data_IF_043109820656
#
_entry.id   IF_043109820656
#
_cell.length_a   1.000
_cell.length_b   1.000
_cell.length_c   1.000
_cell.angle_alpha   90.00
_cell.angle_beta   90.00
_cell.angle_gamma   90.00
#
_symmetry.space_group_name_H-M   'P 1'
#
loop_
_entity.id
_entity.type
_entity.pdbx_description
1 polymer ?
#
# COMPACT_ATOMS: atom_id res chain seq x y z
N UNK A 1 16.73 -4.91 -11.59
CA UNK A 1 17.13 -4.92 -11.82
C UNK A 1 17.16 -4.69 -12.45
N UNK A 2 16.73 -5.01 -11.98
CA UNK A 2 16.87 -4.20 -12.23
C UNK A 2 16.60 -4.07 -12.38
N UNK A 3 16.33 -4.04 -11.86
CA UNK A 3 16.42 -3.74 -12.30
C UNK A 3 15.87 -2.84 -12.19
N UNK A 4 15.75 -2.96 -11.47
CA UNK A 4 15.27 -2.38 -12.42
C UNK A 4 15.17 -2.25 -12.36
N UNK A 5 15.23 -1.72 -11.74
CA UNK A 5 14.38 -1.74 -11.88
C UNK A 5 14.31 -0.58 -11.38
N UNK A 6 13.85 -0.48 -11.77
CA UNK A 6 12.79 0.15 -11.40
C UNK A 6 12.86 0.64 -10.98
N UNK A 7 12.30 1.02 -10.53
CA UNK A 7 12.34 1.77 -10.81
C UNK A 7 11.08 1.86 -9.68
N UNK A 8 10.72 1.68 -9.53
CA UNK A 8 10.27 2.29 -9.33
C UNK A 8 9.72 2.81 -8.74
N UNK A 9 9.14 3.15 -8.91
CA UNK A 9 8.66 2.97 -8.73
C UNK A 9 7.98 3.23 -8.85
N UNK A 10 7.53 2.88 -8.96
CA UNK A 10 6.73 2.59 -9.26
C UNK A 10 5.86 2.55 -9.45
N UNK A 11 5.46 2.45 -9.72
CA UNK A 11 4.70 2.27 -10.16
C UNK A 11 4.11 1.85 -10.45
N UNK A 12 3.68 1.57 -10.41
CA UNK A 12 3.32 1.35 -11.68
C UNK A 12 3.02 1.11 -11.72
N UNK A 13 2.38 1.08 -12.33
CA UNK A 13 2.25 0.61 -12.23
C UNK A 13 1.71 0.29 -12.55
N UNK A 14 1.34 0.33 -12.60
CA UNK A 14 1.63 1.04 -12.97
C UNK A 14 1.69 0.41 -13.09
N UNK A 15 1.64 0.70 -12.69
CA UNK A 15 2.41 1.55 -12.76
C UNK A 15 2.94 1.38 -12.98
N UNK A 16 2.92 1.15 -13.18
CA UNK A 16 3.88 1.22 -12.53
C UNK A 16 4.39 1.27 -12.24
N UNK A 17 4.72 1.37 -12.35
CA UNK A 17 5.93 0.84 -11.94
C UNK A 17 5.86 1.38 -11.54
N UNK A 18 6.06 1.29 -11.40
CA UNK A 18 7.14 1.65 -11.44
C UNK A 18 7.40 2.23 -10.78
N UNK A 19 8.06 2.27 -9.96
CA UNK A 19 8.60 3.10 -9.94
C UNK A 19 9.01 3.09 -9.52
N UNK A 20 9.31 2.93 -8.95
CA UNK A 20 10.47 3.11 -8.41
C UNK A 20 11.27 3.00 -7.20
N UNK A 21 11.13 2.76 -7.42
CA UNK A 21 12.04 2.71 -6.48
C UNK A 21 13.35 3.98 -6.09
N UNK A 22 13.06 3.95 -5.50
CA UNK A 22 13.57 5.01 -4.43
C UNK A 22 15.06 5.35 -4.41
N UNK A 23 15.09 5.40 -3.02
CA UNK A 23 16.79 5.50 -2.80
C UNK A 23 17.65 4.79 -3.08
N UNK A 24 18.88 5.16 -2.85
CA UNK A 24 20.05 4.37 -3.36
C UNK A 24 20.17 2.93 -2.33
N UNK A 25 19.44 3.45 -1.11
CA UNK A 25 20.01 1.92 -0.65
C UNK A 25 19.02 0.73 -1.28
N UNK A 26 18.05 1.05 -1.96
CA UNK A 26 16.85 0.30 -2.22
C UNK A 26 17.49 -0.95 -3.03
N UNK A 27 17.19 -2.11 -2.50
CA UNK A 27 17.34 -3.14 -3.52
C UNK A 27 16.35 -4.27 -3.20
N UNK A 28 16.37 -5.36 -3.96
CA UNK A 28 14.72 -6.15 -3.86
C UNK A 28 13.54 -5.46 -4.51
N UNK A 29 12.86 -6.20 -4.40
CA UNK A 29 11.11 -5.21 -4.62
C UNK A 29 10.19 -5.61 -3.68
N UNK A 30 9.27 -4.64 -4.08
CA UNK A 30 7.59 -4.51 -3.00
C UNK A 30 6.53 -4.70 -4.73
N UNK A 31 5.93 -5.36 -3.72
CA UNK A 31 4.85 -5.11 -4.01
C UNK A 31 3.56 -5.44 -3.85
N UNK A 32 2.42 -4.78 -3.84
CA UNK A 32 1.24 -4.35 -3.21
C UNK A 32 -0.21 -4.80 -4.14
N UNK A 33 -1.27 -5.88 -3.43
CA UNK A 33 -1.66 -6.24 -4.21
C UNK A 33 -3.13 -5.55 -2.88
N UNK A 34 -4.55 -5.10 -4.28
CA UNK A 34 -5.37 -4.60 -3.85
C UNK A 34 -6.63 -5.96 -3.84
N UNK A 35 -7.38 -6.76 -2.90
CA UNK A 35 -7.97 -7.73 -3.90
C UNK A 35 -9.50 -7.45 -3.76
N UNK A 36 -9.89 -6.29 -3.08
CA UNK A 36 -11.07 -5.79 -2.82
C UNK A 36 -11.91 -5.81 -1.64
N UNK A 37 -13.30 -6.49 -1.34
CA UNK A 37 -14.38 -6.28 0.13
C UNK A 37 -13.75 -7.20 0.90
N UNK A 38 -12.88 -7.12 1.92
CA UNK A 38 -12.98 -7.49 3.00
C UNK A 38 -14.24 -7.60 3.62
N UNK A 39 -15.09 -6.56 3.87
CA UNK A 39 -16.03 -6.69 5.26
C UNK A 39 -16.96 -5.33 4.47
N UNK A 40 -18.09 -5.74 4.95
CA UNK A 40 -19.24 -4.77 4.84
C UNK A 40 -19.86 -4.44 5.62
N UNK A 41 -20.25 -2.83 5.71
CA UNK A 41 -20.63 -2.04 6.80
C UNK A 41 -21.85 -1.53 6.55
N UNK A 42 -23.49 -1.67 6.67
CA UNK A 42 -24.79 -1.30 6.23
C UNK A 42 -24.68 -1.05 4.92
N UNK A 43 -25.13 0.03 4.05
CA UNK A 43 -25.36 -0.38 2.67
C UNK A 43 -24.22 -0.21 1.92
N UNK A 44 -23.14 1.15 2.50
CA UNK A 44 -22.55 1.20 1.36
C UNK A 44 -20.89 0.85 2.04
N UNK A 45 -20.91 1.17 3.16
CA UNK A 45 -19.33 1.39 3.62
C UNK A 45 -18.85 -0.01 4.14
N UNK A 46 -17.44 0.02 4.10
CA UNK A 46 -17.32 -1.50 4.57
C UNK A 46 -15.16 -1.46 4.62
N UNK A 47 -14.45 -2.13 4.35
CA UNK A 47 -13.07 -2.62 4.53
C UNK A 47 -12.85 -3.52 3.28
N UNK A 48 -11.51 -2.68 2.05
CA UNK A 48 -11.19 -3.23 1.65
C UNK A 48 -9.80 -3.96 2.00
N UNK A 49 -9.23 -5.19 1.12
CA UNK A 49 -8.19 -5.93 1.79
C UNK A 49 -6.96 -5.51 0.69
N UNK A 50 -6.12 -5.19 1.51
CA UNK A 50 -4.51 -5.14 0.50
C UNK A 50 -3.42 -5.87 1.29
N UNK A 51 -2.77 -6.40 0.87
CA UNK A 51 -1.66 -6.91 0.85
C UNK A 51 -0.34 -6.69 0.44
N UNK A 52 0.61 -6.24 1.07
CA UNK A 52 2.23 -5.97 0.93
C UNK A 52 2.85 -7.41 0.96
N UNK A 53 3.73 -7.28 0.33
CA UNK A 53 5.51 -8.43 0.08
C UNK A 53 6.12 -7.60 -0.35
N UNK A 54 7.56 -7.83 0.28
CA UNK A 54 8.81 -7.68 -0.07
C UNK A 54 9.76 -8.85 -0.05
N UNK A 55 11.32 -8.36 -0.85
CA UNK A 55 11.97 -9.41 -0.79
C UNK A 55 13.38 -8.66 -0.60
N UNK A 56 14.28 -8.98 -0.29
CA UNK A 56 15.65 -8.28 -0.32
C UNK A 56 15.70 -7.21 -0.35
N UNK A 57 15.04 -6.73 1.07
CA UNK A 57 15.21 -5.38 1.30
C UNK A 57 15.00 -5.17 2.56
N UNK A 58 16.41 -4.21 3.24
CA UNK A 58 16.94 -3.84 4.27
C UNK A 58 16.90 -3.00 4.44
N UNK A 59 16.07 -2.74 5.89
CA UNK A 59 16.14 -1.25 6.51
C UNK A 59 14.79 -1.00 7.10
N UNK A 60 14.41 0.59 6.97
CA UNK A 60 13.03 0.95 6.95
C UNK A 60 12.06 1.54 5.89
N UNK A 61 10.84 0.94 5.44
CA UNK A 61 10.18 1.13 4.17
C UNK A 61 9.01 2.38 4.74
N UNK A 62 8.83 2.83 3.71
CA UNK A 62 7.81 4.00 3.69
C UNK A 62 6.99 3.74 2.36
N UNK A 63 5.74 3.67 2.57
CA UNK A 63 4.65 3.11 1.45
C UNK A 63 3.54 3.54 1.42
N UNK A 64 3.39 4.00 0.22
CA UNK A 64 2.10 4.76 -0.09
C UNK A 64 1.64 4.30 -1.34
N UNK A 65 -0.21 3.86 -0.51
CA UNK A 65 -0.66 3.13 -1.63
C UNK A 65 -1.53 4.61 -1.81
N UNK A 66 -2.58 4.65 -3.35
CA UNK A 66 -3.01 5.69 -3.52
C UNK A 66 -4.37 4.75 -3.99
N UNK A 67 -5.56 5.58 -3.65
CA UNK A 67 -7.05 4.75 -4.23
C UNK A 67 -7.78 5.92 -4.80
N UNK A 68 -9.07 5.28 -5.74
CA UNK A 68 -9.72 6.29 -6.63
C UNK A 68 -10.46 6.87 -5.61
N UNK A 69 -10.76 7.15 -4.73
CA UNK A 69 -11.68 7.41 -3.58
C UNK A 69 -10.99 7.83 -1.88
N UNK A 70 -11.66 8.77 -1.53
CA UNK A 70 -10.89 9.24 -0.64
C UNK A 70 -11.18 7.85 0.94
N UNK A 71 -10.45 8.02 1.50
CA UNK A 71 -10.15 6.77 2.95
C UNK A 71 -10.40 7.51 3.68
N UNK A 72 -11.40 6.56 4.56
CA UNK A 72 -11.49 6.62 5.76
C UNK A 72 -10.64 6.66 6.78
N UNK A 73 -10.19 5.38 6.70
CA UNK A 73 -9.02 5.08 8.05
C UNK A 73 -7.98 3.83 7.10
N UNK A 74 -6.94 3.88 7.31
CA UNK A 74 -6.17 2.96 7.04
C UNK A 74 -5.44 2.09 8.54
N UNK A 75 -5.56 0.56 8.02
CA UNK A 75 -5.59 -0.14 9.53
C UNK A 75 -4.19 -1.27 8.54
N UNK A 76 -3.48 -2.22 9.69
CA UNK A 76 -2.88 -3.18 9.44
C UNK A 76 -2.83 -3.89 10.31
N UNK A 77 -2.25 -5.81 10.67
CA UNK A 77 -2.40 -6.29 10.93
C UNK A 77 -0.61 -6.54 11.83
N UNK A 78 -0.18 -5.60 12.21
CA UNK A 78 0.91 -5.89 12.40
C UNK A 78 0.96 -4.15 13.65
N UNK A 79 1.34 -4.67 14.98
CA UNK A 79 1.59 -3.19 15.35
C UNK A 79 2.48 -2.08 15.52
N UNK A 80 3.45 -2.88 15.31
CA UNK A 80 4.66 -1.77 15.26
C UNK A 80 4.71 -1.01 13.76
N UNK A 81 3.65 -0.96 12.53
CA UNK A 81 3.60 -0.34 11.22
C UNK A 81 3.19 0.88 11.89
N UNK A 82 3.77 2.09 11.84
CA UNK A 82 3.14 3.14 11.76
C UNK A 82 1.95 3.57 10.32
N UNK A 83 1.01 4.11 10.63
CA UNK A 83 -0.15 3.92 9.98
C UNK A 83 -1.01 5.55 9.57
N UNK A 84 -1.07 5.91 8.97
CA UNK A 84 -1.17 7.28 8.61
C UNK A 84 -2.60 7.37 7.39
N UNK A 85 -3.32 8.59 6.96
CA UNK A 85 -3.79 8.72 5.50
C UNK A 85 -4.36 9.97 5.82
N UNK A 86 -4.02 10.53 4.41
CA UNK A 86 -4.78 11.91 3.90
C UNK A 86 -5.54 11.85 2.45
N UNK A 87 -6.70 11.93 2.28
CA UNK A 87 -7.04 11.92 1.41
C UNK A 87 -7.78 10.51 0.56
N UNK A 88 -6.51 10.35 -0.09
CA UNK A 88 -6.67 9.06 -1.35
C UNK A 88 -6.01 8.46 -0.74
N UNK A 89 -4.69 8.40 0.31
CA UNK A 89 -3.80 7.99 0.19
C UNK A 89 -3.03 7.65 1.68
N UNK A 90 -2.83 6.25 1.80
CA UNK A 90 -2.61 5.59 3.08
C UNK A 90 -1.19 5.46 2.74
N UNK A 91 -0.91 5.36 3.98
CA UNK A 91 0.99 5.62 3.95
C UNK A 91 1.13 4.81 5.01
N UNK A 92 2.20 3.78 5.42
CA UNK A 92 2.66 2.94 6.10
C UNK A 92 4.61 2.99 6.31
N UNK A 93 4.83 3.31 7.26
CA UNK A 93 6.22 3.34 7.70
C UNK A 93 6.46 1.60 8.60
N UNK A 94 7.58 1.36 8.04
CA UNK A 94 7.72 -0.24 9.18
C UNK A 94 9.38 -0.24 8.59
N UNK A 95 9.73 -1.24 9.64
CA UNK A 95 11.04 -2.15 9.58
C UNK A 95 10.59 -3.19 8.33
N UNK A 96 11.42 -3.15 7.68
CA UNK A 96 11.61 -4.86 6.78
C UNK A 96 11.40 -6.08 7.41
N UNK A 97 11.59 -6.02 8.78
CA UNK A 97 11.24 -7.32 9.79
C UNK A 97 10.03 -6.90 10.00
N UNK A 98 9.06 -6.09 9.38
CA UNK A 98 7.72 -6.41 10.28
C UNK A 98 6.69 -7.61 9.42
N UNK A 99 5.54 -8.16 9.45
CA UNK A 99 5.15 -9.42 9.29
C UNK A 99 5.11 -8.51 7.61
N UNK A 100 5.46 -10.00 6.87
CA UNK A 100 5.68 -9.87 5.20
C UNK A 100 4.86 -11.48 5.12
N UNK A 101 3.75 -11.54 4.28
CA UNK A 101 3.31 -10.17 3.95
C UNK A 101 2.46 -9.37 5.26
N UNK A 102 2.69 -8.07 4.74
CA UNK A 102 1.68 -7.40 5.24
C UNK A 102 0.06 -6.83 5.19
N UNK A 103 -0.71 -6.97 5.78
CA UNK A 103 -2.37 -7.16 5.86
C UNK A 103 -2.61 -5.84 6.30
N UNK A 104 -3.41 -5.35 5.27
CA UNK A 104 -3.74 -3.81 5.07
C UNK A 104 -5.03 -3.69 5.09
N UNK A 105 -6.19 -3.32 5.78
CA UNK A 105 -7.48 -2.86 5.74
C UNK A 105 -7.37 -0.97 5.53
N UNK A 106 -8.07 -1.03 4.42
CA UNK A 106 -9.02 0.42 4.01
C UNK A 106 -10.51 0.39 4.54
N UNK A 107 -10.18 1.71 5.11
CA UNK A 107 -11.81 1.79 5.72
C UNK A 107 -12.35 2.85 4.51
N UNK A 108 -14.07 2.56 3.99
CA UNK A 108 -14.61 3.52 3.37
C UNK A 108 -15.63 3.36 4.26
N UNK A 109 -16.28 4.98 5.04
CA UNK A 109 -17.38 5.05 6.08
C UNK A 109 -18.34 6.28 5.04
N UNK A 110 -18.22 7.09 3.81
CA UNK A 110 -18.60 8.18 3.82
C UNK A 110 -19.51 8.34 2.66
N UNK A 111 -20.47 7.25 2.16
CA UNK A 111 -21.47 7.19 1.82
C UNK A 111 -21.47 6.90 -0.20
N UNK A 112 -20.01 6.36 -0.19
CA UNK A 112 -19.74 5.46 -1.29
C UNK A 112 -19.67 3.91 -1.24
N UNK A 113 -19.98 3.10 -2.48
CA UNK A 113 -19.52 2.28 -2.02
C UNK A 113 -18.45 1.47 -1.59
N UNK A 114 -17.89 0.17 -1.18
CA UNK A 114 -16.94 -0.05 -0.95
C UNK A 114 -16.76 -1.03 -1.59
N UNK A 115 -17.69 -1.43 -2.84
CA UNK A 115 -17.44 -2.09 -3.99
C UNK A 115 -16.88 -1.69 -4.86
N UNK A 116 -16.80 0.15 -5.14
CA UNK A 116 -16.02 0.55 -6.18
C UNK A 116 -15.15 1.09 -5.63
N UNK A 117 -14.32 0.80 -4.56
CA UNK A 117 -12.67 1.17 -4.35
C UNK A 117 -12.10 0.48 -5.23
N UNK A 118 -11.04 1.48 -5.11
CA UNK A 118 -10.06 0.61 -6.26
C UNK A 118 -8.53 0.78 -6.11
N UNK A 119 -7.76 0.48 -5.92
CA UNK A 119 -6.56 0.56 -5.71
C UNK A 119 -5.96 1.30 -7.10
N UNK A 120 -5.29 2.53 -7.33
CA UNK A 120 -4.53 2.92 -8.57
C UNK A 120 -3.52 3.33 -8.87
N UNK A 121 -2.49 2.80 -7.53
CA UNK A 121 -0.92 3.04 -7.31
C UNK A 121 -0.63 3.02 -5.94
N UNK A 122 0.71 2.15 -6.23
CA UNK A 122 1.68 2.73 -5.09
C UNK A 122 2.60 3.26 -5.20
N UNK A 123 3.58 3.95 -4.53
CA UNK A 123 5.08 3.90 -4.67
C UNK A 123 5.73 3.78 -2.75
N UNK A 124 6.99 3.34 -2.66
CA UNK A 124 7.86 3.02 -1.72
C UNK A 124 9.43 3.53 -1.68
N UNK A 125 9.77 4.31 -0.60
CA UNK A 125 10.94 4.36 -0.37
C UNK A 125 11.56 3.55 0.74
N UNK A 126 12.94 3.16 0.57
CA UNK A 126 13.79 2.27 1.41
C UNK A 126 14.92 3.43 2.40
N UNK A 127 15.03 3.41 3.76
CA UNK A 127 16.14 4.30 4.45
C UNK A 127 16.74 3.67 5.63
#
# INVERSE_FOLDING_TARGET
MRTYKKPMITVDSGLAEGVYAASGASQGTLNVEYYGVWDRWGTNGGKGLAMADWSDIDGTITLNITFNDTIDQAETDDASVQTSWSGKTATFTFASTASNPLTIGIHLNHGTSIDDLKMTGFTYSVS
#
